data_IF_953139469898
#
_entry.id   IF_953139469898
#
_cell.length_a   1.000
_cell.length_b   1.000
_cell.length_c   1.000
_cell.angle_alpha   90.00
_cell.angle_beta   90.00
_cell.angle_gamma   90.00
#
_symmetry.space_group_name_H-M   'P 1'
#
loop_
_entity.id
_entity.type
_entity.pdbx_description
1 polymer ?
#
# COMPACT_ATOMS: atom_id res chain seq x y z
N UNK A 1 -5.05 -34.40 -1.02
CA UNK A 1 -5.18 -34.90 -1.91
C UNK A 1 -4.27 -34.59 -3.00
N UNK A 2 -4.51 -35.57 -3.68
CA UNK A 2 -3.56 -35.84 -5.10
C UNK A 2 -3.84 -34.49 -5.90
N UNK A 3 -3.04 -33.56 -6.55
CA UNK A 3 -3.28 -32.68 -7.05
C UNK A 3 -3.68 -33.10 -8.96
N UNK A 4 -3.74 -34.55 -8.87
CA UNK A 4 -4.05 -35.12 -10.25
C UNK A 4 -4.89 -35.44 -10.35
N UNK A 5 -6.00 -35.98 -9.35
CA UNK A 5 -7.48 -36.35 -8.60
C UNK A 5 -8.30 -34.64 -8.69
N UNK A 6 -7.89 -33.89 -8.59
CA UNK A 6 -8.46 -32.46 -8.20
C UNK A 6 -8.38 -31.80 -9.64
N UNK A 7 -7.60 -32.07 -10.41
CA UNK A 7 -7.59 -31.32 -11.92
C UNK A 7 -8.75 -31.94 -13.02
N UNK A 8 -8.99 -34.01 -12.72
CA UNK A 8 -9.80 -34.51 -13.18
C UNK A 8 -11.29 -34.18 -12.76
N UNK A 9 -11.28 -33.22 -11.84
CA UNK A 9 -12.93 -32.70 -10.95
C UNK A 9 -13.31 -31.36 -12.35
N UNK A 10 -14.50 -32.25 -12.72
CA UNK A 10 -15.37 -30.82 -13.30
C UNK A 10 -15.51 -29.69 -12.77
N UNK A 11 -15.73 -30.38 -11.08
CA UNK A 11 -16.11 -28.88 -9.99
C UNK A 11 -14.80 -28.03 -10.39
N UNK A 12 -13.56 -28.37 -10.41
CA UNK A 12 -12.49 -27.97 -10.10
C UNK A 12 -11.97 -26.69 -11.27
N UNK A 13 -12.40 -27.31 -12.35
CA UNK A 13 -12.37 -26.10 -14.07
C UNK A 13 -13.17 -25.25 -13.56
N UNK A 14 -14.60 -25.85 -13.20
CA UNK A 14 -15.71 -24.60 -13.21
C UNK A 14 -14.90 -22.89 -12.13
N UNK A 15 -14.41 -24.24 -11.04
CA UNK A 15 -13.94 -22.92 -10.16
C UNK A 15 -12.92 -21.93 -10.51
N UNK A 16 -12.21 -22.88 -11.73
CA UNK A 16 -10.86 -22.06 -12.66
C UNK A 16 -11.95 -21.01 -13.88
N UNK A 17 -12.84 -21.51 -14.40
CA UNK A 17 -13.21 -19.95 -15.19
C UNK A 17 -14.11 -19.11 -14.27
N UNK A 18 -15.05 -19.51 -13.17
CA UNK A 18 -15.44 -18.71 -12.84
C UNK A 18 -14.16 -17.44 -11.56
N UNK A 19 -13.17 -18.25 -11.11
CA UNK A 19 -12.06 -17.11 -11.05
C UNK A 19 -11.28 -16.03 -12.04
N UNK A 20 -11.44 -17.01 -13.09
CA UNK A 20 -11.06 -16.33 -14.71
C UNK A 20 -12.21 -14.58 -14.61
N UNK A 21 -13.41 -15.43 -14.53
CA UNK A 21 -14.53 -14.20 -14.45
C UNK A 21 -14.71 -13.30 -13.37
N UNK A 22 -14.46 -13.46 -12.06
CA UNK A 22 -13.90 -12.58 -11.22
C UNK A 22 -12.92 -11.83 -11.21
N UNK A 23 -11.61 -12.33 -11.68
CA UNK A 23 -10.77 -11.33 -12.24
C UNK A 23 -10.86 -10.04 -13.26
N UNK A 24 -11.56 -10.43 -14.76
CA UNK A 24 -11.96 -9.30 -15.11
C UNK A 24 -12.79 -8.52 -14.17
N UNK A 25 -13.65 -9.08 -13.40
CA UNK A 25 -14.91 -8.11 -13.19
C UNK A 25 -13.93 -7.08 -11.81
N UNK A 26 -12.98 -7.70 -11.31
CA UNK A 26 -12.40 -7.10 -9.90
C UNK A 26 -11.36 -6.86 -10.70
N UNK A 27 -11.17 -6.52 -11.47
CA UNK A 27 -9.67 -5.85 -12.14
C UNK A 27 -10.20 -4.39 -12.73
N UNK A 28 -11.05 -4.45 -13.45
CA UNK A 28 -12.30 -3.46 -13.84
C UNK A 28 -12.10 -2.63 -12.60
N UNK A 29 -13.15 -3.39 -11.69
CA UNK A 29 -13.64 -2.32 -10.64
C UNK A 29 -12.76 -1.98 -9.82
N UNK A 30 -11.25 -2.02 -9.97
CA UNK A 30 -10.27 -1.64 -8.83
C UNK A 30 -9.97 -0.83 -9.84
N UNK A 31 -9.87 -0.70 -11.28
CA UNK A 31 -9.40 0.26 -12.13
C UNK A 31 -10.14 1.56 -11.59
N UNK A 32 -12.08 1.31 -11.53
CA UNK A 32 -12.51 2.37 -11.93
C UNK A 32 -12.57 2.98 -10.43
N UNK A 33 -11.74 2.45 -9.15
CA UNK A 33 -11.85 2.90 -7.66
C UNK A 33 -10.60 4.03 -8.01
N UNK A 34 -9.36 4.13 -8.50
CA UNK A 34 -8.11 4.17 -8.59
C UNK A 34 -8.46 5.47 -9.54
N UNK A 35 -9.32 5.07 -10.23
CA UNK A 35 -9.46 6.92 -11.53
C UNK A 35 -10.09 7.55 -10.60
N UNK A 36 -11.35 6.64 -9.65
CA UNK A 36 -12.31 8.12 -8.89
C UNK A 36 -11.28 8.58 -7.95
N UNK A 37 -10.31 8.05 -7.17
CA UNK A 37 -9.12 8.44 -6.53
C UNK A 37 -8.88 9.40 -6.95
N UNK A 38 -7.85 9.08 -8.19
CA UNK A 38 -7.19 10.01 -8.86
C UNK A 38 -8.13 11.46 -9.60
N UNK A 39 -9.00 11.12 -9.90
CA UNK A 39 -9.78 12.06 -10.78
C UNK A 39 -10.59 13.29 -9.45
N UNK A 40 -10.71 12.57 -8.58
CA UNK A 40 -10.97 13.27 -6.89
C UNK A 40 -9.54 14.10 -6.82
N UNK A 41 -8.31 13.70 -6.32
CA UNK A 41 -6.68 14.20 -6.33
C UNK A 41 -6.67 15.72 -7.27
N UNK A 42 -6.55 15.17 -8.18
CA UNK A 42 -6.62 16.60 -9.79
C UNK A 42 -7.63 17.34 -9.33
N UNK A 43 -9.01 17.34 -9.19
CA UNK A 43 -10.24 18.11 -9.29
C UNK A 43 -10.05 19.07 -7.82
N UNK A 44 -10.03 17.69 -6.98
CA UNK A 44 -9.46 18.95 -5.60
C UNK A 44 -8.38 19.61 -5.50
N UNK A 45 -7.00 19.23 -5.99
CA UNK A 45 -6.08 19.92 -6.04
C UNK A 45 -5.27 21.12 -7.16
N UNK A 46 -5.53 20.34 -7.89
CA UNK A 46 -5.10 21.59 -9.43
C UNK A 46 -6.40 22.33 -9.95
N UNK A 47 -7.79 21.63 -10.29
CA UNK A 47 -9.04 22.01 -11.28
C UNK A 47 -9.62 22.93 -10.75
N UNK A 48 -9.81 22.90 -8.83
CA UNK A 48 -10.71 23.52 -8.49
C UNK A 48 -9.98 24.88 -8.04
N UNK A 49 -8.91 25.06 -7.28
CA UNK A 49 -8.19 26.34 -7.08
C UNK A 49 -8.00 26.91 -8.49
N UNK A 50 -7.37 26.53 -9.57
CA UNK A 50 -7.17 27.08 -10.85
C UNK A 50 -9.14 27.82 -11.12
N UNK A 51 -9.94 26.87 -10.65
CA UNK A 51 -11.69 27.63 -11.48
C UNK A 51 -11.98 28.98 -10.08
N UNK A 52 -11.08 28.94 -9.03
CA UNK A 52 -11.54 29.85 -8.09
C UNK A 52 -10.71 30.94 -8.09
N UNK A 53 -9.32 31.37 -9.73
CA UNK A 53 -8.79 31.73 -10.03
C UNK A 53 -7.36 32.13 -9.07
N UNK A 54 -6.92 30.93 -8.69
CA UNK A 54 -5.29 30.93 -8.29
C UNK A 54 -4.71 30.32 -8.95
N UNK A 55 -3.36 31.14 -9.08
CA UNK A 55 -2.34 31.02 -10.02
C UNK A 55 -1.89 29.47 -9.56
N UNK A 56 -1.65 29.51 -8.21
CA UNK A 56 -1.01 28.37 -7.69
C UNK A 56 -1.75 27.47 -6.38
N UNK A 57 -1.59 25.99 -5.70
CA UNK A 57 -2.63 25.72 -4.97
C UNK A 57 -2.24 26.56 -4.07
N UNK A 58 -3.23 27.41 -3.12
CA UNK A 58 -3.15 28.07 -1.97
C UNK A 58 -1.90 27.08 -0.38
N UNK A 59 -1.10 27.48 0.24
CA UNK A 59 -0.73 27.15 1.39
C UNK A 59 -1.55 26.36 2.46
N UNK A 60 -2.91 27.21 2.51
CA UNK A 60 -3.48 26.68 3.67
C UNK A 60 -4.77 26.16 2.99
N UNK A 61 -4.63 25.45 1.45
CA UNK A 61 -5.75 24.66 0.76
C UNK A 61 -5.57 23.19 1.34
N UNK A 62 -4.53 22.36 1.53
CA UNK A 62 -4.92 21.19 2.42
C UNK A 62 -5.17 21.23 3.66
N UNK A 63 -5.61 22.66 4.45
CA UNK A 63 -6.19 22.45 6.07
C UNK A 63 -7.62 22.24 5.96
N UNK A 64 -8.84 22.80 5.30
CA UNK A 64 -10.13 22.54 4.67
C UNK A 64 -10.25 21.22 4.54
N UNK A 65 -9.31 20.74 3.24
CA UNK A 65 -9.48 19.40 2.78
C UNK A 65 -9.28 18.57 3.62
N UNK A 66 -8.32 18.62 4.24
CA UNK A 66 -7.79 17.46 5.14
C UNK A 66 -9.39 17.19 6.09
N UNK A 67 -9.32 18.46 7.03
CA UNK A 67 -10.24 18.13 7.69
C UNK A 67 -11.78 17.31 7.29
N UNK A 68 -12.28 18.01 6.04
CA UNK A 68 -13.27 17.23 5.32
C UNK A 68 -13.37 15.82 5.25
N UNK A 69 -12.20 15.72 4.63
CA UNK A 69 -11.21 14.29 4.49
C UNK A 69 -11.38 13.36 6.48
N UNK A 70 -11.09 14.04 7.08
CA UNK A 70 -11.22 13.40 8.17
C UNK A 70 -12.60 13.03 9.17
N UNK A 71 -14.13 14.33 8.50
CA UNK A 71 -14.83 14.25 8.90
C UNK A 71 -15.58 13.15 8.15
N UNK A 72 -15.47 12.86 6.92
CA UNK A 72 -15.97 11.56 5.96
C UNK A 72 -15.21 10.66 6.58
N UNK A 73 -13.96 10.38 6.62
CA UNK A 73 -13.31 9.19 7.33
C UNK A 73 -13.92 8.92 8.82
N UNK A 74 -14.15 9.80 9.57
CA UNK A 74 -15.01 9.34 10.80
C UNK A 74 -16.51 9.12 10.65
N UNK A 75 -17.25 9.56 9.93
CA UNK A 75 -18.62 9.57 9.73
C UNK A 75 -18.69 7.65 9.29
N UNK A 76 -17.88 7.19 8.20
CA UNK A 76 -18.02 6.33 7.74
C UNK A 76 -17.66 4.90 9.11
N UNK A 77 -16.29 5.40 9.55
CA UNK A 77 -16.21 4.05 10.84
C UNK A 77 -17.30 4.21 11.64
N UNK A 78 -17.65 5.51 12.19
CA UNK A 78 -18.57 5.18 13.23
C UNK A 78 -20.10 4.83 12.83
N UNK A 79 -20.49 5.02 11.29
CA UNK A 79 -22.20 4.79 11.39
C UNK A 79 -22.31 3.65 10.22
N UNK A 80 -21.02 3.72 9.29
CA UNK A 80 -21.38 2.58 8.14
C UNK A 80 -20.99 1.20 8.26
N UNK A 81 -21.60 0.08 7.64
CA UNK A 81 -20.95 -1.24 8.44
C UNK A 81 -19.49 -1.00 7.71
N UNK A 82 -19.08 -2.53 8.50
CA UNK A 82 -17.63 -2.37 8.30
C UNK A 82 -16.66 -1.84 9.20
N UNK A 83 -17.09 -0.75 9.36
CA UNK A 83 -16.46 0.15 10.21
C UNK A 83 -14.89 0.94 9.29
N UNK A 84 -15.53 1.28 8.34
CA UNK A 84 -14.27 1.78 7.09
C UNK A 84 -13.10 1.00 6.65
N UNK A 85 -13.18 -0.67 7.42
CA UNK A 85 -12.26 -1.53 6.63
C UNK A 85 -11.34 -2.19 7.78
N UNK A 86 -10.05 -2.37 7.10
CA UNK A 86 -9.13 -2.94 8.19
C UNK A 86 -8.44 -1.88 8.83
N UNK A 87 -7.80 -2.15 10.01
CA UNK A 87 -6.81 -1.41 10.23
C UNK A 87 -5.47 -1.31 9.65
N UNK A 88 -5.25 0.08 9.16
CA UNK A 88 -3.99 -0.17 8.83
C UNK A 88 -2.80 0.17 9.16
N UNK A 89 -2.51 -0.03 11.20
CA UNK A 89 -1.72 -0.36 11.53
C UNK A 89 -1.06 -1.42 12.08
N UNK A 90 -1.97 -2.11 11.71
CA UNK A 90 -2.07 -3.92 11.56
C UNK A 90 -1.13 -4.96 10.06
N UNK A 91 -1.07 -3.93 9.41
CA UNK A 91 -0.41 -3.87 7.98
C UNK A 91 -1.24 -4.64 7.60
N UNK A 92 -0.98 -5.35 6.05
CA UNK A 92 -1.53 -5.74 5.21
C UNK A 92 -2.05 -7.50 5.81
N UNK A 93 -2.85 -7.58 6.59
CA UNK A 93 -3.68 -8.59 6.71
C UNK A 93 -5.01 -9.69 6.01
N UNK A 94 -4.55 -10.75 5.56
CA UNK A 94 -5.82 -11.66 5.25
C UNK A 94 -6.65 -11.62 6.09
N UNK A 95 -7.44 -10.88 6.31
CA UNK A 95 -8.82 -11.74 7.35
C UNK A 95 -9.69 -12.26 6.34
N UNK A 96 -10.80 -12.87 7.05
CA UNK A 96 -12.32 -13.70 5.77
C UNK A 96 -13.00 -12.64 5.04
N UNK A 97 -13.25 -12.77 4.08
CA UNK A 97 -13.80 -12.15 3.15
C UNK A 97 -14.91 -10.92 3.57
N UNK A 98 -14.42 -9.30 2.88
CA UNK A 98 -15.41 -8.77 3.39
C UNK A 98 -16.93 -8.88 2.67
N UNK A 99 -18.05 -8.58 3.29
CA UNK A 99 -19.26 -8.76 3.48
C UNK A 99 -19.64 -7.70 2.20
N UNK A 100 -20.20 -7.76 1.76
CA UNK A 100 -21.12 -7.03 0.64
C UNK A 100 -21.45 -5.51 0.68
N UNK A 101 -21.69 -5.83 2.38
CA UNK A 101 -22.82 -5.05 3.25
C UNK A 101 -21.80 -3.90 3.48
N UNK A 102 -20.38 -4.23 3.95
CA UNK A 102 -19.57 -3.39 4.64
C UNK A 102 -18.41 -2.68 3.43
N UNK A 103 -18.31 -3.28 1.72
CA UNK A 103 -17.75 -2.76 1.17
C UNK A 103 -18.03 -1.17 0.63
N UNK A 104 -19.73 -0.54 0.64
CA UNK A 104 -19.41 0.84 0.61
C UNK A 104 -18.93 1.87 1.75
N UNK A 105 -18.88 1.40 3.11
CA UNK A 105 -18.60 2.39 4.07
C UNK A 105 -16.81 2.17 3.96
N UNK A 106 -16.49 1.23 3.40
CA UNK A 106 -14.86 0.61 3.38
C UNK A 106 -14.50 1.61 2.05
N UNK A 107 -14.97 1.65 1.03
CA UNK A 107 -14.90 2.29 -0.13
C UNK A 107 -15.07 3.87 0.05
N UNK A 108 -15.76 4.44 0.63
CA UNK A 108 -16.18 5.74 1.09
C UNK A 108 -14.70 6.61 2.00
N UNK A 109 -14.63 5.31 2.57
CA UNK A 109 -13.70 5.71 3.77
C UNK A 109 -12.40 6.24 2.91
N UNK A 110 -12.12 4.99 2.25
CA UNK A 110 -10.55 4.96 1.35
C UNK A 110 -10.78 6.05 0.15
N UNK A 111 -11.66 6.14 -0.01
CA UNK A 111 -11.97 7.94 -1.55
C UNK A 111 -11.96 9.13 -0.41
N UNK A 112 -12.26 9.07 0.53
CA UNK A 112 -11.83 10.00 1.21
C UNK A 112 -10.76 10.40 1.59
N UNK A 113 -9.96 8.92 2.02
CA UNK A 113 -8.28 9.05 3.06
C UNK A 113 -7.69 9.33 1.77
N UNK A 114 -7.66 8.33 0.80
CA UNK A 114 -6.46 8.75 -0.43
C UNK A 114 -7.10 9.81 -1.38
N UNK A 115 -7.96 10.15 -1.62
CA UNK A 115 -8.40 11.23 -3.06
C UNK A 115 -8.23 12.37 -1.81
N UNK A 116 -8.83 13.25 -0.97
CA UNK A 116 -8.03 14.12 0.14
C UNK A 116 -7.18 13.96 0.79
N UNK A 117 -5.51 13.45 0.70
CA UNK A 117 -4.55 14.11 0.90
C UNK A 117 -4.17 12.98 1.79
N UNK A 118 -4.32 12.15 2.59
CA UNK A 118 -4.06 11.50 3.84
C UNK A 118 -3.12 10.47 3.48
N UNK A 119 -2.36 10.38 4.20
CA UNK A 119 -1.07 9.21 3.94
C UNK A 119 -1.44 8.09 3.88
N UNK A 120 -2.07 7.62 3.09
CA UNK A 120 -2.43 5.93 3.19
C UNK A 120 -2.27 5.66 1.53
N UNK A 121 -2.09 4.28 1.12
CA UNK A 121 -2.18 3.27 0.10
C UNK A 121 -3.97 2.55 -0.26
N UNK A 122 -3.82 2.66 -1.43
CA UNK A 122 -5.72 1.88 -1.73
C UNK A 122 -5.47 0.06 -1.48
N UNK A 123 -4.64 -0.50 -1.56
CA UNK A 123 -4.20 -1.43 -1.51
C UNK A 123 -4.93 -2.52 -0.63
N UNK A 124 -5.50 -2.30 0.88
CA UNK A 124 -6.33 -2.66 2.46
C UNK A 124 -7.87 -2.40 1.33
N UNK A 125 -8.23 -0.88 0.23
CA UNK A 125 -9.33 -1.00 0.46
C UNK A 125 -9.63 -1.71 -1.14
N UNK A 126 -8.88 -2.36 -1.74
CA UNK A 126 -8.98 -2.84 -3.15
C UNK A 126 -9.13 -4.13 -2.69
N UNK A 127 -8.76 -5.19 -2.06
CA UNK A 127 -8.66 -6.44 -1.26
C UNK A 127 -10.16 -6.34 -0.42
N UNK A 128 -10.82 -5.30 0.11
CA UNK A 128 -12.33 -5.22 0.55
C UNK A 128 -13.42 -5.31 -0.74
N UNK A 129 -12.75 -4.44 -1.90
CA UNK A 129 -13.13 -4.48 -2.85
C UNK A 129 -13.72 -5.99 -3.67
N UNK A 130 -12.39 -5.88 -4.08
CA UNK A 130 -12.47 -6.95 -4.50
C UNK A 130 -12.63 -8.62 -3.94
N UNK A 131 -13.01 -8.83 -2.79
CA UNK A 131 -13.45 -10.17 -2.06
C UNK A 131 -14.88 -9.87 -2.33
N UNK A 132 -15.43 -8.40 -1.40
CA UNK A 132 -16.56 -8.20 -1.37
C UNK A 132 -17.92 -7.88 -2.67
N UNK A 133 -16.84 -7.80 -3.43
CA UNK A 133 -17.64 -7.62 -5.06
C UNK A 133 -17.46 -9.93 -5.58
N UNK A 134 -16.65 -10.48 -5.12
CA UNK A 134 -16.46 -11.58 -5.39
C UNK A 134 -17.95 -12.52 -4.80
N UNK A 135 -18.02 -12.18 -3.56
CA UNK A 135 -18.94 -12.42 -2.61
C UNK A 135 -20.31 -11.86 -2.88
N UNK A 136 -20.31 -10.40 -3.48
CA UNK A 136 -21.94 -10.47 -3.51
C UNK A 136 -22.04 -11.16 -5.10
N UNK A 137 -21.62 -11.16 -6.47
CA UNK A 137 -21.40 -11.94 -7.26
C UNK A 137 -21.82 -13.35 -7.08
N UNK A 138 -21.10 -14.16 -6.19
CA UNK A 138 -21.79 -15.71 -5.43
C UNK A 138 -23.02 -15.67 -5.36
N UNK A 139 -23.35 -14.51 -4.52
CA UNK A 139 -24.76 -14.61 -4.16
C UNK A 139 -26.06 -14.21 -4.96
N UNK A 140 -25.51 -13.74 -6.58
CA UNK A 140 -26.66 -13.77 -7.18
C UNK A 140 -27.08 -14.97 -7.89
N UNK A 141 -25.94 -15.97 -7.58
CA UNK A 141 -26.54 -17.27 -8.25
C UNK A 141 -27.31 -18.30 -7.37
N UNK A 142 -27.83 -17.96 -6.30
CA UNK A 142 -28.51 -18.45 -5.24
C UNK A 142 -28.44 -19.80 -5.08
N UNK A 143 -27.71 -20.31 -5.54
CA UNK A 143 -26.85 -21.99 -5.29
C UNK A 143 -25.85 -21.70 -4.11
N UNK A 144 -26.66 -22.30 -2.88
CA UNK A 144 -25.25 -22.76 -2.23
C UNK A 144 -24.12 -23.39 -2.79
N UNK A 145 -22.90 -22.31 -2.34
CA UNK A 145 -21.45 -23.15 -2.77
C UNK A 145 -20.93 -23.80 -1.27
N UNK A 146 -19.98 -24.62 -1.03
CA UNK A 146 -19.34 -25.14 0.05
C UNK A 146 -18.57 -23.96 0.28
N UNK A 147 -17.95 -23.43 1.12
CA UNK A 147 -17.46 -22.51 2.14
C UNK A 147 -15.81 -22.74 1.53
N UNK A 148 -15.29 -24.19 1.04
CA UNK A 148 -14.56 -24.16 0.97
C UNK A 148 -13.62 -23.07 -1.22
N UNK A 149 -15.27 -23.31 -2.09
CA UNK A 149 -15.40 -22.78 -2.86
C UNK A 149 -15.46 -21.05 -2.92
N UNK A 150 -15.80 -20.92 -1.72
CA UNK A 150 -16.18 -19.25 -1.60
C UNK A 150 -14.95 -18.57 -1.07
N UNK A 151 -13.81 -19.64 -0.72
CA UNK A 151 -12.79 -18.99 -0.25
C UNK A 151 -11.59 -18.71 -1.45
N UNK A 152 -11.61 -20.22 -2.20
CA UNK A 152 -11.03 -19.99 -3.08
C UNK A 152 -10.92 -18.65 -4.29
N UNK A 153 -12.24 -18.51 -4.58
CA UNK A 153 -13.01 -17.30 -5.12
C UNK A 153 -12.57 -15.83 -4.56
N UNK A 154 -13.01 -15.95 -3.52
CA UNK A 154 -12.66 -14.53 -2.55
C UNK A 154 -11.21 -14.82 -3.02
N UNK A 155 -10.08 -15.51 -2.58
CA UNK A 155 -8.62 -15.81 -2.52
C UNK A 155 -8.29 -14.92 -4.05
N UNK A 156 -9.08 -15.54 -4.97
CA UNK A 156 -8.77 -15.35 -6.14
C UNK A 156 -8.85 -13.98 -6.75
N UNK A 157 -9.88 -13.24 -6.24
CA UNK A 157 -10.80 -11.88 -6.67
C UNK A 157 -9.33 -11.04 -5.66
N UNK A 158 -8.78 -11.48 -4.28
CA UNK A 158 -7.87 -10.75 -4.06
C UNK A 158 -6.47 -10.54 -4.65
N UNK A 159 -6.19 -11.94 -5.33
CA UNK A 159 -5.01 -11.71 -6.41
C UNK A 159 -5.46 -10.86 -7.08
N UNK A 160 -6.47 -10.40 -7.75
CA UNK A 160 -6.39 -9.55 -8.96
C UNK A 160 -6.45 -8.52 -8.52
N UNK A 161 -7.33 -7.98 -7.32
CA UNK A 161 -7.14 -6.67 -6.55
C UNK A 161 -5.79 -6.34 -6.49
N UNK A 162 -4.32 -7.02 -6.18
CA UNK A 162 -3.65 -6.75 -5.56
C UNK A 162 -2.58 -6.51 -6.99
N UNK A 163 -2.99 -7.37 -7.79
CA UNK A 163 -2.54 -7.65 -9.32
C UNK A 163 -2.57 -6.19 -10.31
N UNK A 164 -3.19 -5.53 -9.59
CA UNK A 164 -4.13 -4.60 -10.64
C UNK A 164 -3.06 -3.28 -9.98
N UNK A 165 -2.89 -3.05 -8.74
CA UNK A 165 -2.66 -1.98 -7.78
C UNK A 165 -0.58 -2.09 -8.05
N UNK A 166 -0.20 -3.32 -7.74
CA UNK A 166 1.33 -3.98 -8.27
C UNK A 166 1.90 -3.67 -9.58
N UNK A 167 0.60 -3.73 -10.63
CA UNK A 167 1.04 -3.68 -11.93
C UNK A 167 2.16 -5.45 -12.28
N UNK A 168 1.68 -6.29 -11.52
CA UNK A 168 2.54 -7.66 -11.50
C UNK A 168 1.47 -8.46 -10.83
N UNK A 169 0.95 -9.90 -11.63
CA UNK A 169 0.78 -11.36 -10.90
C UNK A 169 1.00 -11.73 -9.60
N UNK A 170 2.40 -11.77 -10.10
CA UNK A 170 3.49 -12.16 -9.26
C UNK A 170 3.40 -11.67 -7.70
N UNK A 171 3.50 -10.45 -7.42
CA UNK A 171 3.77 -9.73 -6.84
C UNK A 171 2.26 -9.97 -5.68
N UNK A 172 1.07 -9.65 -6.31
CA UNK A 172 -0.22 -10.11 -5.63
C UNK A 172 -0.20 -11.26 -5.10
N UNK A 173 -0.09 -12.15 -6.30
CA UNK A 173 0.15 -13.60 -5.80
C UNK A 173 1.26 -13.83 -4.61
N UNK A 174 2.47 -12.91 -4.52
CA UNK A 174 3.15 -13.79 -3.28
C UNK A 174 2.63 -12.88 -1.93
N UNK A 175 1.86 -11.27 -2.10
CA UNK A 175 1.28 -10.61 -1.02
C UNK A 175 0.41 -11.76 -0.06
N UNK A 176 -0.55 -12.09 -1.20
CA UNK A 176 -1.96 -12.60 -0.71
C UNK A 176 -1.33 -14.25 0.22
N UNK A 177 -0.14 -14.88 -0.59
CA UNK A 177 0.52 -16.36 -0.03
C UNK A 177 0.77 -15.75 1.38
N UNK A 178 1.71 -14.74 1.45
CA UNK A 178 2.63 -14.91 2.62
C UNK A 178 1.88 -14.30 4.04
N UNK A 179 0.63 -12.91 3.47
CA UNK A 179 -0.46 -12.58 4.40
C UNK A 179 -1.15 -13.62 5.03
N UNK A 180 -1.76 -14.97 3.76
CA UNK A 180 -2.62 -15.67 4.42
C UNK A 180 -1.93 -17.03 5.18
N UNK A 181 -0.59 -17.13 5.22
CA UNK A 181 -0.19 -18.03 6.12
C UNK A 181 -0.06 -19.42 4.72
N UNK A 182 0.00 -19.36 3.44
CA UNK A 182 -0.81 -20.25 2.99
C UNK A 182 0.25 -21.53 2.48
N UNK A 183 -0.04 -22.46 2.73
CA UNK A 183 1.02 -23.44 2.54
C UNK A 183 0.54 -25.20 2.36
N UNK A 184 1.30 -25.86 2.36
CA UNK A 184 1.08 -27.21 2.06
C UNK A 184 0.28 -27.44 1.24
N UNK A 185 -0.70 -28.62 1.43
CA UNK A 185 -1.78 -29.35 0.35
C UNK A 185 -2.82 -28.29 0.22
N UNK A 186 -3.10 -27.28 0.35
CA UNK A 186 -4.10 -26.13 0.31
C UNK A 186 -3.82 -24.92 -0.54
N UNK A 187 -2.14 -24.94 -0.27
CA UNK A 187 -1.27 -23.84 -1.87
C UNK A 187 -2.21 -24.21 -3.01
N UNK A 188 -1.90 -25.47 -3.75
CA UNK A 188 -1.77 -25.73 -5.26
C UNK A 188 -3.24 -25.10 -5.95
N UNK A 189 -4.91 -25.57 -4.29
CA UNK A 189 -5.42 -25.33 -4.68
C UNK A 189 -6.14 -23.58 -4.82
N UNK A 190 -5.70 -23.42 -4.26
CA UNK A 190 -5.86 -21.46 -3.92
C UNK A 190 -4.77 -20.51 -5.31
N UNK A 191 -3.99 -21.31 -5.24
CA UNK A 191 -2.79 -20.87 -6.23
C UNK A 191 -3.02 -20.34 -7.61
N UNK A 192 -3.46 -21.61 -8.57
CA UNK A 192 -4.09 -21.78 -9.38
C UNK A 192 -5.33 -21.12 -9.83
N UNK A 193 -6.18 -20.87 -9.29
CA UNK A 193 -7.33 -20.13 -9.67
C UNK A 193 -6.93 -18.50 -9.30
N UNK A 194 -5.82 -18.62 -8.26
CA UNK A 194 -5.64 -16.89 -8.10
C UNK A 194 -4.59 -16.56 -8.99
N UNK A 195 -3.68 -17.52 -9.23
CA UNK A 195 -2.67 -16.63 -10.46
C UNK A 195 -3.46 -16.59 -11.48
N UNK A 196 -4.76 -17.62 -12.32
CA UNK A 196 -5.32 -17.31 -13.33
C UNK A 196 -6.23 -15.93 -12.80
N UNK A 197 -6.87 -15.68 -12.16
CA UNK A 197 -7.71 -14.60 -11.96
C UNK A 197 -6.94 -13.33 -11.77
N UNK A 198 -5.61 -13.42 -11.76
CA UNK A 198 -4.47 -12.32 -11.31
C UNK A 198 -3.59 -11.84 -12.67
N UNK A 199 -3.67 -12.97 -13.47
CA UNK A 199 -2.88 -12.54 -15.23
C UNK A 199 -3.94 -12.19 -15.87
N UNK A 200 -5.42 -12.80 -15.97
CA UNK A 200 -6.57 -12.02 -16.42
C UNK A 200 -6.96 -10.85 -16.34
N UNK A 201 -6.74 -10.53 -14.70
CA UNK A 201 -7.19 -9.50 -14.41
C UNK A 201 -6.03 -7.70 -14.99
N UNK A 202 -4.83 -9.02 -14.90
CA UNK A 202 -4.04 -7.76 -15.25
C UNK A 202 -3.75 -7.60 -16.93
N UNK A 203 -4.35 -8.63 -17.96
CA UNK A 203 -4.66 -8.35 -18.96
C UNK A 203 -5.71 -7.29 -19.11
N UNK A 204 -6.81 -7.62 -18.70
CA UNK A 204 -7.85 -6.63 -18.57
C UNK A 204 -7.46 -5.28 -18.33
N UNK A 205 -6.83 -4.94 -17.13
CA UNK A 205 -6.22 -3.61 -17.12
C UNK A 205 -5.20 -3.14 -17.84
N UNK A 206 -4.50 -3.63 -18.31
CA UNK A 206 -3.72 -2.94 -19.42
C UNK A 206 -5.02 -2.88 -20.54
N UNK A 207 -5.50 -3.77 -20.87
CA UNK A 207 -6.40 -3.81 -22.36
C UNK A 207 -7.29 -2.26 -22.17
N UNK A 208 -7.59 -2.20 -20.69
CA UNK A 208 -9.06 -1.17 -20.47
C UNK A 208 -8.11 0.69 -21.05
N UNK A 209 -6.93 0.31 -20.48
CA UNK A 209 -5.67 1.45 -20.76
C UNK A 209 -5.89 1.90 -22.01
N UNK A 210 -5.52 0.34 -23.19
CA UNK A 210 -5.75 1.02 -24.45
C UNK A 210 -6.53 1.08 -24.97
N UNK A 211 -7.93 1.06 -24.80
CA UNK A 211 -9.04 1.53 -25.13
C UNK A 211 -9.41 3.10 -24.47
N UNK A 212 -9.64 2.88 -23.48
CA UNK A 212 -10.07 4.33 -23.26
C UNK A 212 -8.86 5.35 -23.43
N UNK A 213 -7.58 5.16 -23.57
CA UNK A 213 -6.32 5.88 -23.88
C UNK A 213 -5.37 6.63 -22.37
N UNK A 214 -6.38 6.19 -21.29
CA UNK A 214 -5.97 6.44 -19.83
C UNK A 214 -4.70 5.75 -19.63
N UNK A 215 -4.09 6.28 -19.31
CA UNK A 215 -2.66 5.32 -18.57
C UNK A 215 -2.61 4.77 -17.81
N UNK A 216 -2.54 3.50 -17.40
CA UNK A 216 -2.64 2.30 -16.50
C UNK A 216 -1.26 2.75 -16.00
N UNK A 217 0.09 3.10 -16.02
CA UNK A 217 0.78 3.48 -15.78
C UNK A 217 0.65 4.37 -14.58
N UNK A 218 -0.53 5.29 -14.29
CA UNK A 218 -0.44 6.02 -13.39
C UNK A 218 -1.43 5.47 -12.01
N UNK A 219 -1.31 4.18 -12.31
CA UNK A 219 -2.42 3.61 -11.53
C UNK A 219 -1.44 2.42 -10.31
N UNK A 220 -1.02 1.94 -11.46
CA UNK A 220 0.17 1.02 -10.85
C UNK A 220 1.86 1.58 -10.44
N UNK A 221 2.43 0.67 -9.15
CA UNK A 221 3.36 1.15 -9.07
C UNK A 221 4.48 1.17 -9.95
N UNK A 222 4.91 2.47 -10.20
CA UNK A 222 5.75 2.41 -10.87
C UNK A 222 7.02 2.40 -10.83
N UNK A 223 8.18 1.58 -11.55
CA UNK A 223 9.45 0.84 -11.82
C UNK A 223 9.98 2.12 -11.67
N UNK A 224 11.05 2.21 -10.63
CA UNK A 224 12.03 3.45 -10.11
C UNK A 224 12.96 3.80 -11.48
N UNK A 225 13.54 2.39 -12.24
CA UNK A 225 14.23 2.47 -13.44
C UNK A 225 16.17 3.10 -12.95
N UNK A 226 15.90 2.27 -11.65
CA UNK A 226 17.18 2.88 -10.66
C UNK A 226 18.72 2.54 -12.02
N UNK A 227 19.72 3.21 -11.77
CA UNK A 227 20.98 2.78 -12.29
C UNK A 227 21.52 1.41 -12.23
N UNK A 228 21.51 0.95 -13.28
CA UNK A 228 22.17 -0.81 -13.34
C UNK A 228 23.33 -1.10 -12.08
N UNK A 229 23.02 -1.95 -11.01
CA UNK A 229 23.83 -2.37 -10.13
C UNK A 229 24.51 -4.24 -10.52
N UNK A 230 25.11 -3.84 -11.29
CA UNK A 230 25.63 -5.87 -11.39
C UNK A 230 26.15 -6.26 -11.16
N UNK A 231 26.90 -5.86 -9.80
CA UNK A 231 28.15 -6.06 -8.88
C UNK A 231 27.92 -5.76 -7.69
N UNK A 232 27.71 -6.13 -6.08
CA UNK A 232 27.37 -5.48 -5.35
C UNK A 232 29.07 -4.96 -4.57
N UNK A 233 28.80 -3.87 -4.05
CA UNK A 233 30.10 -3.67 -3.22
C UNK A 233 30.11 -3.60 -2.43
N UNK A 234 31.22 -4.06 -1.34
CA UNK A 234 31.52 -3.92 -0.20
C UNK A 234 31.71 -3.38 0.72
N UNK A 235 31.71 -1.72 0.51
CA UNK A 235 31.01 -0.49 1.36
C UNK A 235 28.82 -0.74 1.37
N UNK A 236 28.82 -0.92 -0.19
CA UNK A 236 26.92 -1.04 0.24
C UNK A 236 26.65 -2.55 1.25
N UNK A 237 27.15 -2.88 1.31
CA UNK A 237 27.23 -4.55 1.96
C UNK A 237 27.56 -4.18 3.87
N UNK A 238 28.32 -3.61 3.98
CA UNK A 238 28.40 -2.92 5.05
C UNK A 238 27.62 -2.02 5.75
N UNK A 239 27.03 -0.87 4.52
CA UNK A 239 25.95 -0.31 5.06
C UNK A 239 24.88 -0.67 4.98
N UNK A 240 24.25 -2.21 4.32
CA UNK A 240 23.30 -2.42 4.23
C UNK A 240 22.70 -3.14 6.38
N UNK A 241 23.60 -3.22 6.76
CA UNK A 241 22.47 -3.34 8.30
C UNK A 241 22.67 -2.43 9.46
N UNK A 242 23.40 -1.34 9.28
CA UNK A 242 23.12 -0.37 9.75
C UNK A 242 21.58 0.18 9.32
N UNK A 243 21.49 0.47 8.32
CA UNK A 243 20.33 1.25 7.29
C UNK A 243 19.20 0.25 7.49
N UNK A 244 18.91 -0.94 7.47
CA UNK A 244 18.01 -1.80 7.96
C UNK A 244 17.53 -2.01 9.07
N UNK A 245 18.29 -1.36 10.13
CA UNK A 245 18.36 -1.28 11.63
C UNK A 245 17.56 -0.01 12.01
N UNK A 246 18.09 0.84 11.30
CA UNK A 246 17.44 2.46 11.26
C UNK A 246 15.94 2.55 10.50
N UNK A 247 16.36 1.63 9.27
CA UNK A 247 14.56 1.66 8.65
C UNK A 247 13.57 0.56 9.78
N UNK A 248 14.09 -0.10 10.25
CA UNK A 248 13.23 -1.32 11.44
C UNK A 248 12.92 -0.40 12.78
N UNK A 249 13.92 0.49 13.11
CA UNK A 249 13.27 1.17 14.27
C UNK A 249 12.48 2.35 13.83
N UNK A 250 12.56 3.13 12.55
CA UNK A 250 11.81 4.52 12.19
C UNK A 250 10.17 4.06 12.01
N UNK A 251 10.24 2.92 11.55
CA UNK A 251 8.95 2.31 11.12
C UNK A 251 7.67 1.56 12.36
N UNK A 252 8.86 1.51 13.43
CA UNK A 252 8.98 0.94 14.67
C UNK A 252 7.70 2.35 15.68
N UNK A 253 9.04 3.28 15.58
CA UNK A 253 8.39 4.80 16.44
C UNK A 253 7.31 5.20 14.96
N UNK A 254 7.11 4.93 13.67
CA UNK A 254 5.57 5.35 13.09
C UNK A 254 4.62 4.46 13.74
N UNK A 255 4.88 3.08 13.62
CA UNK A 255 4.00 2.33 14.64
C UNK A 255 3.77 2.71 15.77
N UNK A 256 4.30 3.08 16.86
CA UNK A 256 4.08 3.32 18.22
C UNK A 256 3.09 4.90 18.03
N UNK A 257 3.51 5.76 17.46
CA UNK A 257 3.19 6.89 17.03
C UNK A 257 1.62 6.66 16.97
N UNK A 258 1.20 5.74 15.23
CA UNK A 258 0.26 5.49 15.72
C UNK A 258 -0.70 4.61 16.30
N UNK A 259 -0.38 3.98 16.99
CA UNK A 259 -0.73 3.44 17.90
C UNK A 259 -1.70 4.71 18.88
N UNK A 260 -0.77 5.75 20.10
CA UNK A 260 -1.23 6.48 20.40
C UNK A 260 -1.85 7.31 20.19
N UNK A 261 -2.07 8.02 18.91
CA UNK A 261 -3.20 8.98 17.96
C UNK A 261 -4.63 7.64 18.18
N UNK A 262 -4.62 6.09 17.75
CA UNK A 262 -5.53 5.77 17.91
C UNK A 262 -6.34 5.45 18.91
N UNK A 263 -5.59 5.11 19.96
CA UNK A 263 -6.11 5.22 21.28
C UNK A 263 -6.98 6.61 21.58
N UNK A 264 -6.02 7.25 21.17
CA UNK A 264 -6.79 8.83 21.61
C UNK A 264 -7.99 8.99 20.81
N UNK A 265 -8.08 8.47 19.30
CA UNK A 265 -9.38 9.15 18.75
C UNK A 265 -10.45 7.82 18.84
N UNK A 266 -10.04 6.75 19.58
CA UNK A 266 -11.23 5.42 19.32
C UNK A 266 -12.13 6.29 20.25
N UNK A 267 -12.48 6.86 21.29
CA UNK A 267 -12.84 7.46 22.26
C UNK A 267 -13.89 8.34 22.01
N UNK A 268 -13.31 9.16 20.44
CA UNK A 268 -14.02 10.28 20.37
C UNK A 268 -13.64 10.57 18.66
N UNK A 269 -13.89 9.77 17.98
CA UNK A 269 -13.65 9.06 16.27
C UNK A 269 -14.29 10.39 15.71
N UNK A 270 -15.43 10.66 15.89
CA UNK A 270 -15.87 12.04 15.09
C UNK A 270 -15.59 13.66 15.31
N UNK A 271 -15.15 13.42 16.30
CA UNK A 271 -14.04 14.59 16.55
C UNK A 271 -12.26 14.81 16.16
N UNK A 272 -12.02 14.06 16.92
CA UNK A 272 -10.48 13.42 16.66
C UNK A 272 -9.94 12.99 15.73
N UNK A 273 -10.32 12.53 14.83
CA UNK A 273 -9.94 11.82 13.40
C UNK A 273 -10.06 13.25 12.31
N UNK A 274 -10.80 14.12 12.67
CA UNK A 274 -10.78 15.71 12.10
C UNK A 274 -9.33 16.27 12.12
N UNK A 275 -8.82 16.35 13.53
CA UNK A 275 -8.03 16.94 14.20
C UNK A 275 -6.95 16.46 13.79
N UNK A 276 -6.76 14.84 13.92
CA UNK A 276 -5.46 14.11 13.32
C UNK A 276 -5.27 14.64 11.69
N UNK A 277 -6.81 14.46 10.77
CA UNK A 277 -6.05 15.12 9.61
C UNK A 277 -5.98 16.68 9.14
N UNK A 278 -6.52 17.89 10.04
CA UNK A 278 -6.00 18.93 10.43
C UNK A 278 -4.22 18.84 10.25
N UNK A 279 -3.67 18.27 11.63
CA UNK A 279 -2.69 18.03 11.87
C UNK A 279 -1.41 17.28 10.48
N UNK A 280 -2.02 16.48 9.87
CA UNK A 280 -1.87 16.11 8.41
C UNK A 280 -1.35 17.29 7.90
N UNK A 281 -2.51 17.84 7.33
CA UNK A 281 -2.61 19.51 7.05
C UNK A 281 -1.63 20.31 7.38
N UNK A 282 -1.50 20.11 8.57
CA UNK A 282 -0.53 22.02 9.09
C UNK A 282 1.17 21.04 9.25
N UNK A 283 1.60 19.77 8.83
CA UNK A 283 3.03 19.35 8.92
C UNK A 283 3.32 19.85 7.34
N UNK A 284 2.39 19.04 6.27
CA UNK A 284 2.21 19.92 5.08
C UNK A 284 2.36 21.31 4.75
N UNK A 285 1.90 22.46 5.54
CA UNK A 285 2.12 23.45 5.53
C UNK A 285 3.30 23.81 5.96
N UNK A 286 3.89 23.14 7.61
CA UNK A 286 5.50 23.77 7.88
C UNK A 286 6.22 23.27 6.84
N UNK A 287 6.52 21.72 6.01
CA UNK A 287 7.50 21.35 5.51
C UNK A 287 7.20 22.43 4.13
N UNK A 288 5.91 23.04 3.22
CA UNK A 288 6.47 23.94 2.57
C UNK A 288 6.72 25.18 2.73
N UNK A 289 6.33 26.17 3.61
CA UNK A 289 6.89 26.89 4.55
C UNK A 289 8.23 26.99 4.54
N UNK A 290 9.12 25.92 5.50
CA UNK A 290 10.56 25.63 5.99
C UNK A 290 11.36 25.41 4.22
N UNK A 291 10.52 24.13 3.51
CA UNK A 291 11.50 24.05 2.63
C UNK A 291 11.34 24.70 1.23
N UNK A 292 10.41 25.73 1.04
CA UNK A 292 9.82 26.11 -0.26
C UNK A 292 9.58 25.33 -1.57
N UNK A 293 9.24 23.90 -0.82
CA UNK A 293 8.73 22.78 -1.92
C UNK A 293 7.16 22.86 -1.65
N UNK A 294 6.36 22.51 -2.46
CA UNK A 294 4.98 21.99 -2.55
C UNK A 294 4.99 21.23 -0.94
N UNK A 295 3.59 21.12 -0.32
CA UNK A 295 3.49 20.28 0.92
C UNK A 295 2.91 19.24 0.26
N UNK A 296 2.56 19.15 -0.74
CA UNK A 296 1.62 18.07 -0.98
C UNK A 296 2.58 16.80 -1.46
N UNK A 297 4.11 16.94 -1.36
CA UNK A 297 5.30 16.15 -1.52
C UNK A 297 4.77 15.24 -0.18
N UNK A 298 4.38 15.85 0.77
CA UNK A 298 4.28 15.30 2.81
C UNK A 298 2.83 14.32 2.27
N UNK A 299 1.67 14.90 1.53
CA UNK A 299 0.27 14.42 1.77
C UNK A 299 0.53 12.91 0.71
N UNK A 300 -0.65 12.31 0.17
CA UNK A 300 -0.93 10.96 -0.19
C UNK A 300 -0.30 10.05 -0.10
N UNK A 301 -0.33 8.69 -0.64
CA UNK A 301 0.23 7.80 -0.52
C UNK A 301 1.89 7.91 -1.03
N UNK A 302 2.38 8.74 -1.60
CA UNK A 302 3.64 9.17 -2.08
C UNK A 302 3.92 8.66 -3.26
N UNK A 303 2.70 7.51 -3.94
CA UNK A 303 3.05 6.79 -5.01
C UNK A 303 3.67 7.58 -6.14
N UNK A 304 2.48 9.09 -6.39
CA UNK A 304 2.62 10.03 -7.79
C UNK A 304 3.75 10.83 -7.40
N UNK A 305 4.74 10.84 -6.38
CA UNK A 305 5.58 11.60 -5.62
C UNK A 305 6.88 10.80 -5.78
N UNK A 306 7.09 9.43 -6.05
CA UNK A 306 8.37 8.79 -5.96
C UNK A 306 9.13 9.18 -7.36
N UNK A 307 8.63 9.06 -8.63
CA UNK A 307 9.31 9.53 -9.65
C UNK A 307 9.83 11.13 -10.02
N UNK A 308 8.89 12.24 -9.27
CA UNK A 308 9.12 12.96 -9.48
C UNK A 308 10.41 13.81 -8.12
N UNK A 309 10.45 13.35 -6.74
CA UNK A 309 11.33 12.94 -5.88
C UNK A 309 12.67 12.16 -6.34
N UNK A 310 12.87 11.24 -6.69
CA UNK A 310 13.84 10.52 -7.93
C UNK A 310 14.79 11.86 -9.18
N UNK A 311 13.57 12.08 -9.86
CA UNK A 311 14.50 13.21 -10.80
C UNK A 311 15.10 14.15 -10.67
N UNK A 312 14.16 15.51 -8.95
CA UNK A 312 14.88 16.21 -8.15
C UNK A 312 15.84 15.84 -7.36
N UNK A 313 16.37 14.57 -7.14
CA UNK A 313 17.37 14.01 -5.93
C UNK A 313 18.77 14.44 -6.40
N UNK A 314 19.34 14.72 -7.48
CA UNK A 314 20.16 15.65 -7.88
C UNK A 314 20.46 17.69 -7.41
N UNK A 315 19.46 18.19 -7.14
CA UNK A 315 18.28 19.38 -7.13
C UNK A 315 18.39 19.73 -5.98
N UNK A 316 17.98 18.71 -4.89
CA UNK A 316 16.88 18.79 -3.20
C UNK A 316 18.74 19.45 -2.60
N UNK A 317 18.72 20.04 -1.64
CA UNK A 317 19.53 19.79 -0.37
C UNK A 317 18.98 18.48 0.46
N UNK A 318 20.36 17.80 0.70
CA UNK A 318 20.06 16.89 1.95
C UNK A 318 18.69 17.22 2.99
N UNK A 319 18.98 18.24 3.18
CA UNK A 319 18.06 18.75 4.32
C UNK A 319 16.90 19.09 3.87
N UNK A 320 16.55 18.60 2.59
CA UNK A 320 15.01 19.00 2.38
C UNK A 320 14.71 17.44 2.49
N UNK A 321 15.01 16.85 1.69
CA UNK A 321 14.78 14.86 1.53
C UNK A 321 14.86 14.82 3.12
N UNK A 322 15.71 14.97 4.06
CA UNK A 322 15.66 14.79 5.43
C UNK A 322 14.52 15.04 6.33
N UNK A 323 13.65 16.82 5.67
CA UNK A 323 12.38 17.26 6.01
C UNK A 323 11.23 16.37 5.45
N UNK A 324 11.67 16.19 4.69
CA UNK A 324 10.18 15.73 3.93
C UNK A 324 10.19 13.89 4.37
N UNK A 325 10.76 13.23 4.75
CA UNK A 325 11.07 11.77 5.33
C UNK A 325 10.95 11.57 6.91
N UNK A 326 10.81 13.28 7.52
CA UNK A 326 10.23 13.36 9.11
C UNK A 326 8.70 13.81 8.88
N UNK A 327 8.41 14.31 7.92
CA UNK A 327 7.42 15.10 7.77
C UNK A 327 6.34 13.94 7.00
N UNK A 328 6.65 13.43 6.11
CA UNK A 328 5.94 12.24 5.88
C UNK A 328 5.86 10.87 6.55
N UNK A 329 6.69 10.69 7.41
CA UNK A 329 6.43 9.89 8.41
C UNK A 329 5.73 10.09 9.67
N UNK A 330 5.57 11.31 10.26
CA UNK A 330 4.53 11.78 11.03
C UNK A 330 3.23 11.41 10.49
N UNK A 331 3.24 12.41 9.23
CA UNK A 331 1.72 12.83 8.16
C UNK A 331 1.28 11.26 8.43
N UNK A 332 2.39 9.94 7.63
CA UNK A 332 2.08 9.03 8.05
C UNK A 332 1.52 7.89 9.44
N UNK A 333 2.18 8.80 10.44
CA UNK A 333 1.78 7.85 11.50
C UNK A 333 0.53 8.14 11.85
N UNK A 334 -0.43 9.22 11.77
CA UNK A 334 -1.08 10.26 11.70
C UNK A 334 -2.44 8.98 11.31
N UNK A 335 -2.49 9.39 10.04
CA UNK A 335 -2.98 8.70 8.93
C UNK A 335 -3.16 6.88 9.47
N UNK A 336 -2.26 6.43 9.97
CA UNK A 336 -2.24 5.03 10.37
C UNK A 336 -3.04 4.78 11.45
N UNK A 337 -3.38 5.80 12.04
CA UNK A 337 -4.11 6.07 13.29
C UNK A 337 -5.28 6.13 13.60
N UNK A 338 -5.33 7.48 12.50
CA UNK A 338 -6.79 7.96 12.40
C UNK A 338 -7.78 7.55 11.56
N UNK A 339 -7.19 7.31 10.38
CA UNK A 339 -7.71 7.28 8.69
C UNK A 339 -8.12 5.39 8.53
N UNK A 340 -8.14 5.26 6.99
CA UNK A 340 -8.53 3.52 6.84
C UNK A 340 -7.50 3.65 5.34
N UNK A 341 -6.98 3.10 5.20
CA UNK A 341 -6.41 2.45 3.98
C UNK A 341 -5.17 1.66 3.83
N UNK A 342 -4.31 1.53 2.77
CA UNK A 342 -2.97 0.47 2.81
C UNK A 342 -1.98 1.19 3.08
N UNK A 343 -1.01 0.36 4.17
CA UNK A 343 0.29 0.98 4.81
C UNK A 343 1.37 1.03 3.53
N UNK A 344 1.08 0.12 2.88
CA UNK A 344 2.72 -0.49 1.67
C UNK A 344 2.80 1.06 0.82
N UNK A 345 2.52 1.82 0.16
CA UNK A 345 2.56 2.33 -0.40
C UNK A 345 3.78 3.62 -0.13
N UNK A 346 3.46 4.41 1.79
CA UNK A 346 3.58 5.72 2.10
C UNK A 346 5.10 4.70 2.70
N UNK A 347 5.30 2.95 2.77
CA UNK A 347 6.44 2.65 3.54
C UNK A 347 7.93 2.62 2.32
N UNK A 348 7.23 2.51 1.45
CA UNK A 348 8.13 2.58 -0.07
C UNK A 348 9.02 3.84 -0.42
N UNK A 349 7.92 4.91 0.33
CA UNK A 349 8.12 6.18 0.01
C UNK A 349 8.81 6.71 0.61
N UNK A 350 8.83 6.53 2.22
CA UNK A 350 9.93 6.61 3.51
C UNK A 350 11.12 5.95 2.78
N UNK A 351 11.33 4.83 2.31
CA UNK A 351 12.57 3.57 2.05
C UNK A 351 13.27 4.25 0.75
N UNK A 352 12.77 4.96 -0.21
CA UNK A 352 12.99 5.63 -1.06
C UNK A 352 13.94 7.29 -0.80
N UNK A 353 13.25 7.67 -0.15
CA UNK A 353 13.58 9.17 0.70
C UNK A 353 14.62 8.77 1.14
N UNK A 354 14.75 7.73 2.34
CA UNK A 354 15.55 7.16 3.11
C UNK A 354 16.87 6.71 2.24
N UNK A 355 16.50 6.42 1.32
CA UNK A 355 17.83 5.53 0.60
C UNK A 355 18.21 6.95 -0.40
N UNK A 356 17.90 7.86 -0.98
CA UNK A 356 18.42 9.20 -1.48
C UNK A 356 18.85 9.37 -0.66
N UNK A 357 18.76 9.65 0.59
CA UNK A 357 19.79 10.32 1.75
C UNK A 357 21.12 9.17 2.19
N UNK A 358 20.84 7.73 2.24
CA UNK A 358 21.68 7.23 2.21
C UNK A 358 22.92 7.06 1.41
N UNK A 359 22.29 6.89 -0.04
CA UNK A 359 23.39 7.33 -0.88
C UNK A 359 24.18 8.35 -1.17
N UNK A 360 24.40 9.43 -0.45
CA UNK A 360 25.39 9.91 -0.01
C UNK A 360 26.31 10.03 1.01
N UNK A 361 26.06 8.16 1.65
CA UNK A 361 27.39 8.08 2.76
C UNK A 361 28.28 7.77 2.15
N UNK A 362 29.69 7.80 2.60
CA UNK A 362 31.22 7.44 2.57
C UNK A 362 31.07 6.20 1.95
N UNK A 363 31.10 6.01 0.32
CA UNK A 363 31.28 4.57 -0.15
C UNK A 363 30.01 3.82 -0.31
N UNK A 364 28.55 4.67 -0.34
CA UNK A 364 27.72 4.14 -0.89
C UNK A 364 27.53 4.32 -1.82
N UNK A 365 26.32 3.47 -2.68
CA UNK A 365 25.66 3.98 -3.76
C UNK A 365 23.86 3.98 -3.83
N UNK A 366 23.51 5.16 -4.63
CA UNK A 366 22.34 5.51 -4.32
C UNK A 366 21.19 4.28 -4.87
N UNK A 367 21.59 3.63 -5.80
CA UNK A 367 21.05 2.02 -6.08
C UNK A 367 21.01 1.02 -4.96
N UNK A 368 21.66 1.56 -4.38
CA UNK A 368 22.28 -0.34 -3.21
C UNK A 368 21.13 0.19 -2.05
N UNK A 369 21.51 1.16 -1.75
CA UNK A 369 20.99 2.32 -0.46
C UNK A 369 19.11 2.13 -0.68
N UNK A 370 18.62 2.76 -1.84
CA UNK A 370 17.11 3.03 -2.08
C UNK A 370 16.75 1.13 -2.02
N UNK A 371 17.15 0.27 -2.93
CA UNK A 371 17.01 -1.21 -2.55
C UNK A 371 16.66 -1.75 -1.24
N UNK A 372 17.85 -1.37 -0.16
CA UNK A 372 18.60 -1.93 0.53
C UNK A 372 16.98 -1.14 2.01
N UNK A 373 16.55 0.11 1.39
CA UNK A 373 15.78 1.04 2.38
C UNK A 373 14.33 0.52 1.99
N UNK A 374 14.17 0.64 1.01
CA UNK A 374 13.06 0.18 0.27
C UNK A 374 12.63 -1.63 1.19
N UNK A 375 13.27 -2.15 0.64
CA UNK A 375 12.78 -3.77 1.16
C UNK A 375 12.93 -3.54 2.54
N UNK A 376 13.57 -2.82 3.62
CA UNK A 376 13.89 -2.59 5.19
C UNK A 376 12.42 -2.19 5.71
N UNK A 377 12.05 -0.79 4.81
CA UNK A 377 10.45 -0.76 5.32
C UNK A 377 9.25 -1.12 5.39
N UNK A 378 9.57 -2.00 3.76
CA UNK A 378 8.16 -2.88 3.76
C UNK A 378 8.29 -3.80 4.61
N UNK A 379 9.59 -4.15 4.54
CA UNK A 379 9.02 -5.77 5.66
C UNK A 379 8.51 -5.49 7.28
N UNK A 380 9.57 -4.15 8.05
CA UNK A 380 9.09 -3.54 8.78
C UNK A 380 7.42 -3.26 9.21
N UNK A 381 7.23 -2.66 8.34
CA UNK A 381 5.31 -2.45 8.00
C UNK A 381 4.41 -4.01 7.65
N UNK A 382 5.30 -4.41 6.63
CA UNK A 382 4.05 -5.48 6.13
C UNK A 382 4.42 -7.23 6.68
N UNK A 383 5.90 -7.20 7.76
CA UNK A 383 6.42 -8.67 7.91
C UNK A 383 6.01 -9.73 7.34
N UNK A 384 6.04 -9.23 5.90
CA UNK A 384 6.24 -10.25 4.78
C UNK A 384 7.53 -9.80 3.69
N UNK A 385 8.38 -10.89 4.45
CA UNK A 385 9.86 -11.48 3.81
C UNK A 385 9.94 -11.43 2.33
N UNK A 386 9.09 -12.01 1.43
CA UNK A 386 9.06 -12.76 0.29
C UNK A 386 8.65 -11.34 -0.78
N UNK A 387 7.02 -11.13 0.44
CA UNK A 387 6.92 -9.83 -0.79
C UNK A 387 7.65 -8.35 -1.03
N UNK A 388 8.24 -8.44 0.56
CA UNK A 388 9.08 -6.95 0.96
C UNK A 388 9.92 -7.22 -0.34
N UNK A 389 11.19 -8.02 -0.65
CA UNK A 389 11.89 -8.65 -1.30
C UNK A 389 11.66 -8.21 -2.82
N UNK A 390 10.27 -9.11 -3.43
CA UNK A 390 9.97 -9.21 -4.61
C UNK A 390 9.33 -7.74 -5.21
N UNK A 391 8.70 -6.51 -4.22
CA UNK A 391 8.45 -5.61 -4.77
C UNK A 391 9.82 -4.37 -4.09
N UNK A 392 11.04 -4.88 -3.76
CA UNK A 392 12.06 -3.99 -3.68
C UNK A 392 12.87 -4.29 -5.07
N UNK A 393 12.73 -5.73 -5.16
CA UNK A 393 13.20 -6.04 -6.87
C UNK A 393 12.46 -5.39 -7.75
N UNK A 394 11.30 -5.45 -8.09
CA UNK A 394 10.96 -5.12 -9.15
C UNK A 394 10.44 -3.55 -9.44
N UNK A 395 10.78 -2.89 -8.05
CA UNK A 395 10.68 -1.44 -8.08
C UNK A 395 11.82 -0.95 -8.48
N UNK A 396 12.94 -1.47 -8.15
CA UNK A 396 14.04 -0.69 -8.73
C UNK A 396 14.60 -1.42 -9.84
N UNK A 397 14.44 -2.21 -10.56
CA UNK A 397 14.75 -2.50 -11.41
C UNK A 397 16.31 -2.51 -11.94
N UNK A 398 17.02 -2.75 -10.48
CA UNK A 398 18.25 -2.05 -10.24
C UNK A 398 19.58 -3.56 -11.49
N UNK A 399 18.64 -4.88 -11.21
CA UNK A 399 19.25 -5.74 -11.81
C UNK A 399 19.97 -6.95 -10.56
N UNK A 400 20.19 -7.84 -10.84
CA UNK A 400 20.93 -9.17 -9.87
C UNK A 400 21.73 -8.70 -8.99
N UNK A 401 22.65 -7.69 -8.91
CA UNK A 401 23.53 -7.34 -7.81
C UNK A 401 22.87 -6.97 -6.82
N UNK A 402 21.45 -6.37 -7.32
CA UNK A 402 21.09 -5.54 -5.98
C UNK A 402 20.44 -6.26 -4.88
N UNK A 403 19.67 -7.52 -5.25
CA UNK A 403 18.94 -8.72 -4.31
C UNK A 403 19.78 -9.73 -3.60
N UNK A 404 21.21 -9.43 -3.55
CA UNK A 404 21.44 -9.94 -2.20
C UNK A 404 21.69 -8.86 -1.19
N UNK A 405 21.51 -7.69 -1.42
CA UNK A 405 21.84 -6.62 -0.41
C UNK A 405 20.77 -6.55 0.30
N UNK A 406 19.37 -6.31 -0.55
CA UNK A 406 17.93 -6.29 -0.20
C UNK A 406 17.51 -7.74 0.42
N UNK A 407 17.81 -8.81 0.46
CA UNK A 407 17.89 -9.73 1.12
C UNK A 407 18.08 -9.48 2.59
N UNK A 408 19.22 -9.18 2.51
CA UNK A 408 20.19 -9.05 4.13
C UNK A 408 19.25 -8.42 4.37
N UNK A 409 18.92 -6.80 4.01
CA UNK A 409 18.14 -6.12 4.32
C UNK A 409 16.71 -6.42 5.38
N UNK A 410 15.82 -7.39 4.32
CA UNK A 410 14.76 -7.48 4.62
C UNK A 410 15.37 -8.43 5.50
N UNK A 411 15.68 -9.42 5.59
CA UNK A 411 15.97 -10.30 7.09
C UNK A 411 16.26 -9.91 8.24
N UNK A 412 17.61 -8.57 8.60
CA UNK A 412 17.82 -7.85 9.60
C UNK A 412 17.08 -7.30 9.73
N UNK A 413 16.13 -6.11 9.20
CA UNK A 413 14.79 -5.49 9.42
C UNK A 413 13.65 -6.33 10.00
N UNK A 414 13.45 -7.55 9.74
CA UNK A 414 12.25 -8.39 10.00
C UNK A 414 13.05 -8.89 11.51
N UNK A 415 14.07 -9.68 11.55
CA UNK A 415 14.83 -9.85 13.01
C UNK A 415 14.34 -8.83 13.80
N UNK A 416 14.64 -7.12 13.63
CA UNK A 416 15.02 -6.18 14.59
C UNK A 416 13.51 -5.99 14.94
N UNK A 417 12.65 -6.03 13.73
CA UNK A 417 10.93 -5.66 13.88
C UNK A 417 10.46 -6.43 15.12
N UNK A 418 10.47 -7.97 15.04
CA UNK A 418 10.01 -8.69 15.70
C UNK A 418 10.91 -8.50 17.34
N UNK A 419 12.00 -8.45 17.50
CA UNK A 419 12.70 -7.77 18.61
C UNK A 419 12.41 -6.89 19.27
N UNK A 420 11.52 -5.41 18.38
CA UNK A 420 11.20 -4.30 19.15
C UNK A 420 9.73 -4.94 19.41
N UNK A 421 8.99 -5.98 18.69
CA UNK A 421 7.65 -5.34 18.92
C UNK A 421 7.39 -6.52 20.37
N UNK A 422 8.39 -7.28 20.62
CA UNK A 422 8.30 -8.17 21.77
C UNK A 422 8.37 -7.00 22.97
N UNK A 423 9.23 -6.16 23.28
CA UNK A 423 9.90 -5.27 24.62
C UNK A 423 8.60 -4.58 24.81
N UNK A 424 7.24 -4.75 23.87
CA UNK A 424 6.55 -3.74 24.07
C UNK A 424 5.47 -4.75 25.13
N UNK A 425 4.74 -3.69 26.09
CA UNK A 425 3.82 -4.47 27.18
C UNK A 425 3.15 -5.68 26.55
N UNK A 426 3.05 -7.42 27.07
CA UNK A 426 2.97 -8.31 26.43
C UNK A 426 1.41 -8.01 26.78
N UNK A 427 0.48 -7.63 25.61
CA UNK A 427 -0.91 -7.88 25.41
C UNK A 427 -1.14 -9.51 25.60
N UNK A 428 -1.61 -9.63 26.83
CA UNK A 428 -2.50 -10.91 26.98
C UNK A 428 -3.18 -11.58 25.85
N UNK A 429 -2.90 -12.88 25.60
CA UNK A 429 -3.98 -13.42 24.52
C UNK A 429 -5.13 -13.15 25.22
N UNK A 430 -6.21 -12.37 24.45
CA UNK A 430 -7.79 -12.67 24.59
C UNK A 430 -8.08 -13.99 23.81
N UNK A 431 -8.14 -14.84 24.78
CA UNK A 431 -8.96 -16.45 24.66
C UNK A 431 -10.02 -15.64 24.17
#
# INVERSE_FOLDING_TARGET
MDASALLRSRRYWLLLVLSALIGVVVSIASWAFLEITHWLQVGVYEDLPDSLGFAETPWWWPLPVLVLAGVIVAVAIARLPGNGGHEPSEGLKTGPPTRPVDVPGVLLAAVATIGLGLVLGPEAPLLALGTGLALWLLGLSRRPMPDQAIQVVAASAAFAALATIFGSPVVGAVIIIEAAGLGGSTLPVILLPGLLAAGIGSLMFVGVGSLTGLSTDAFALPPLSLAAYPTPQLTDFLWTVPLALAAALLVHLVLRLAKVVRHAVEGRRLLLTPVAALLVGLIAVAFQEISGQSGEAVLFSGQEAMIPLLHQAGTLSLGIVALLLVCKALAWALSLGAARGGPTFPAIFIGLAGGLLAGHLPGSTPTAAIGVLVGATLVAMLRQPLSSILIALLLTRAGAGVAPLVILAVVVAYIATLLLAARGPATEPRI
#
